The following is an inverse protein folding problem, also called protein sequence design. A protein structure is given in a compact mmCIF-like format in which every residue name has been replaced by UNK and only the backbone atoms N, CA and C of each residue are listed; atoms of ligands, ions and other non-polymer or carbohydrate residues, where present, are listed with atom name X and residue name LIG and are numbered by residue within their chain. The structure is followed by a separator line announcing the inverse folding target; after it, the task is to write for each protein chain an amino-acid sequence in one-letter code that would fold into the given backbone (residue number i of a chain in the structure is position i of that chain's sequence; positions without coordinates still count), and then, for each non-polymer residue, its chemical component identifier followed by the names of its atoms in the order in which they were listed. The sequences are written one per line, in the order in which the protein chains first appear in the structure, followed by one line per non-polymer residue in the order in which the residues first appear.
data_IF_045412022122
#
_entry.id   IF_045412022122
#
_cell.length_a   1.000
_cell.length_b   1.000
_cell.length_c   1.000
_cell.angle_alpha   90.00
_cell.angle_beta   90.00
_cell.angle_gamma   90.00
#
_symmetry.space_group_name_H-M   'P 1'
#
loop_
_entity.id
_entity.type
_entity.pdbx_description
1 polymer ?
#
# COMPACT_ATOMS: atom_id res chain seq x y z
N UNK A 1 17.89 6.16 -27.23
CA UNK A 1 17.30 5.61 -26.60
C UNK A 1 17.48 6.37 -24.71
N UNK A 2 15.88 6.30 -24.06
CA UNK A 2 15.44 6.84 -22.74
C UNK A 2 16.25 5.99 -21.79
N UNK A 3 16.77 6.58 -20.76
CA UNK A 3 17.97 5.52 -19.93
C UNK A 3 16.75 5.33 -18.98
N UNK A 4 16.09 4.39 -18.26
CA UNK A 4 15.62 4.37 -17.12
C UNK A 4 16.22 4.12 -16.05
N UNK A 5 16.35 4.54 -14.82
CA UNK A 5 16.90 4.00 -13.69
C UNK A 5 15.97 3.30 -12.83
N UNK A 6 16.01 2.38 -12.55
CA UNK A 6 14.86 1.52 -11.78
C UNK A 6 15.14 1.09 -10.51
N UNK A 7 14.40 1.87 -9.28
CA UNK A 7 14.65 1.49 -8.08
C UNK A 7 14.23 0.02 -7.80
N UNK A 8 14.61 -0.43 -6.70
CA UNK A 8 14.42 -2.02 -6.53
C UNK A 8 14.97 -2.20 -4.57
N UNK A 9 14.80 -3.52 -4.02
CA UNK A 9 14.57 -3.56 -2.98
C UNK A 9 14.80 -2.51 -2.12
N UNK A 10 15.56 -2.30 -0.96
CA UNK A 10 15.60 -1.35 0.10
C UNK A 10 15.44 -2.19 1.65
N UNK A 11 15.55 -1.40 2.43
CA UNK A 11 14.92 -2.26 3.75
C UNK A 11 14.35 -2.17 4.14
N UNK A 12 13.12 -2.11 3.57
CA UNK A 12 11.62 -2.24 4.35
C UNK A 12 11.23 -3.55 4.83
N UNK A 13 10.32 -3.84 5.26
CA UNK A 13 9.79 -5.36 5.70
C UNK A 13 9.17 -6.01 4.00
N UNK A 14 9.30 -5.31 3.35
CA UNK A 14 8.57 -5.58 1.96
C UNK A 14 10.02 -5.55 0.85
N UNK A 15 11.04 -5.76 1.15
CA UNK A 15 12.13 -5.76 0.12
C UNK A 15 11.87 -7.00 -0.97
N UNK A 16 11.13 -7.89 -0.84
CA UNK A 16 11.54 -9.53 -1.14
C UNK A 16 10.42 -9.28 -2.45
N UNK A 17 9.36 -8.18 -2.21
CA UNK A 17 8.24 -8.27 -3.04
C UNK A 17 8.59 -7.21 -3.99
N UNK A 18 9.49 -5.90 -3.50
CA UNK A 18 10.25 -5.15 -3.96
C UNK A 18 11.04 -5.84 -5.43
N UNK A 19 12.21 -6.51 -4.81
CA UNK A 19 12.58 -7.74 -5.68
C UNK A 19 11.93 -8.61 -6.69
N UNK A 20 10.91 -9.08 -6.67
CA UNK A 20 10.10 -9.68 -7.65
C UNK A 20 9.30 -8.64 -8.41
N UNK A 21 9.23 -7.61 -7.78
CA UNK A 21 8.17 -6.58 -8.71
C UNK A 21 9.71 -5.88 -9.50
N UNK A 22 9.88 -5.74 -9.62
CA UNK A 22 11.46 -5.22 -10.15
C UNK A 22 11.99 -6.17 -11.29
N UNK A 23 11.49 -7.13 -10.95
CA UNK A 23 12.43 -8.11 -12.02
C UNK A 23 11.09 -7.84 -13.00
N UNK A 24 9.89 -7.80 -13.02
CA UNK A 24 8.73 -8.24 -14.30
C UNK A 24 8.94 -6.85 -14.65
N UNK A 25 8.86 -5.43 -14.25
CA UNK A 25 9.18 -4.38 -14.56
C UNK A 25 10.34 -3.76 -15.74
N UNK A 26 11.21 -4.31 -15.06
CA UNK A 26 12.47 -4.55 -15.82
C UNK A 26 12.53 -5.18 -16.97
N UNK A 27 11.94 -6.43 -17.35
CA UNK A 27 11.60 -6.86 -18.31
C UNK A 27 10.71 -6.28 -19.15
N UNK A 28 9.64 -5.73 -19.06
CA UNK A 28 8.53 -5.23 -19.19
C UNK A 28 9.08 -3.99 -20.52
N UNK A 29 10.20 -2.74 -19.14
CA UNK A 29 10.73 -1.83 -19.90
C UNK A 29 11.46 -2.14 -20.89
N UNK A 30 12.43 -3.34 -20.88
CA UNK A 30 13.40 -3.60 -21.76
C UNK A 30 12.65 -3.68 -23.15
N UNK A 31 12.17 -4.56 -23.00
CA UNK A 31 10.99 -5.37 -24.24
C UNK A 31 10.55 -3.84 -25.09
N UNK A 32 9.91 -2.89 -24.32
CA UNK A 32 9.41 -1.65 -24.64
C UNK A 32 10.95 -0.85 -24.87
N UNK A 33 11.58 -0.92 -25.51
CA UNK A 33 12.83 -0.46 -25.67
C UNK A 33 14.04 0.85 -24.78
N UNK A 34 13.47 0.83 -23.37
CA UNK A 34 14.23 1.72 -22.62
C UNK A 34 15.43 0.66 -22.28
N UNK A 35 16.56 1.82 -22.06
CA UNK A 35 17.90 1.27 -21.12
C UNK A 35 17.76 1.43 -19.82
N UNK A 36 17.73 0.23 -19.58
CA UNK A 36 17.53 0.03 -17.98
C UNK A 36 18.13 -0.17 -17.37
N UNK A 37 19.10 0.90 -16.46
CA UNK A 37 19.88 0.09 -15.27
C UNK A 37 18.82 0.00 -13.79
N UNK A 38 18.85 -1.22 -13.38
CA UNK A 38 18.26 -1.40 -11.90
C UNK A 38 19.27 -1.21 -11.10
N UNK A 39 19.40 -0.78 -9.79
CA UNK A 39 20.07 -0.48 -8.84
C UNK A 39 19.05 -0.76 -7.72
N UNK A 40 19.66 -1.53 -6.72
CA UNK A 40 18.94 -1.98 -4.89
C UNK A 40 19.65 -1.06 -4.43
N UNK A 41 18.21 -0.29 -3.39
CA UNK A 41 18.60 1.07 -3.51
C UNK A 41 19.47 0.39 -1.65
N UNK A 42 20.25 1.41 -0.92
CA UNK A 42 20.93 0.83 0.12
C UNK A 42 20.26 2.34 0.84
N UNK A 43 21.26 2.24 2.43
CA UNK A 43 21.25 3.47 2.88
C UNK A 43 22.36 4.31 2.58
N UNK A 44 23.28 3.92 1.96
CA UNK A 44 24.27 4.49 1.11
C UNK A 44 23.95 5.93 -0.12
N UNK A 45 23.39 6.86 0.32
CA UNK A 45 23.16 7.89 -0.76
C UNK A 45 24.02 8.17 -1.51
N UNK A 46 25.72 7.27 -1.63
CA UNK A 46 26.59 8.08 -2.22
C UNK A 46 26.84 6.96 -3.97
N UNK A 47 26.26 5.83 -4.11
CA UNK A 47 25.84 4.93 -4.85
C UNK A 47 24.65 5.18 -5.66
N UNK A 48 23.59 6.17 -4.69
CA UNK A 48 22.20 6.60 -5.70
C UNK A 48 22.51 7.49 -6.08
N UNK A 49 23.23 8.35 -5.81
CA UNK A 49 23.75 9.90 -6.41
C UNK A 49 24.47 9.35 -7.78
N UNK A 50 25.60 8.43 -7.82
CA UNK A 50 26.26 7.70 -8.69
C UNK A 50 25.82 7.34 -9.66
N UNK A 51 24.36 6.24 -9.56
CA UNK A 51 23.98 5.68 -10.42
C UNK A 51 22.73 6.83 -11.27
N UNK A 52 22.67 8.15 -10.62
CA UNK A 52 21.72 8.87 -11.37
C UNK A 52 22.48 10.31 -12.00
N UNK A 53 24.16 9.76 -11.55
CA UNK A 53 24.55 10.44 -12.99
C UNK A 53 25.33 9.92 -14.08
N UNK A 54 24.99 10.19 -15.42
CA UNK A 54 24.50 11.11 -15.88
C UNK A 54 22.69 11.54 -15.78
N UNK A 55 22.42 12.62 -15.24
CA UNK A 55 20.79 12.20 -14.82
C UNK A 55 19.73 11.56 -16.01
N UNK A 56 19.37 10.62 -15.39
CA UNK A 56 18.19 9.53 -15.97
C UNK A 56 17.16 10.34 -16.76
N UNK A 57 16.90 9.81 -17.62
CA UNK A 57 15.22 10.58 -18.20
C UNK A 57 14.24 10.16 -17.40
N UNK A 58 13.89 8.78 -16.76
CA UNK A 58 13.21 8.84 -15.45
C UNK A 58 13.76 8.09 -14.63
N UNK A 59 13.29 7.64 -13.67
CA UNK A 59 12.96 6.92 -12.47
C UNK A 59 12.32 5.90 -12.59
N UNK A 60 12.20 4.51 -12.82
CA UNK A 60 10.97 3.76 -12.37
C UNK A 60 11.18 3.63 -10.71
N UNK A 61 10.39 3.65 -10.29
CA UNK A 61 10.39 3.28 -8.29
C UNK A 61 9.11 2.28 -8.12
N UNK A 62 10.53 0.85 -8.13
CA UNK A 62 9.69 -0.43 -7.27
C UNK A 62 10.06 -0.70 -6.40
N UNK A 63 10.36 0.27 -5.34
CA UNK A 63 10.52 -0.13 -4.13
C UNK A 63 8.79 0.00 -3.53
N UNK A 64 8.86 -0.60 -2.55
CA UNK A 64 7.80 -1.35 -1.32
C UNK A 64 8.04 -0.89 -0.18
N UNK A 65 6.79 -0.29 0.30
CA UNK A 65 6.82 -0.12 1.92
C UNK A 65 7.87 1.25 2.18
N UNK A 66 7.88 1.63 3.76
CA UNK A 66 8.70 2.91 4.01
C UNK A 66 10.02 3.27 3.60
N UNK A 67 10.31 4.38 3.13
CA UNK A 67 11.40 4.92 2.25
C UNK A 67 10.88 4.92 0.82
N UNK A 68 10.38 4.56 0.14
CA UNK A 68 9.90 3.69 -1.45
C UNK A 68 8.89 4.46 -1.59
N UNK A 69 7.61 4.52 -0.97
CA UNK A 69 6.06 4.59 -1.06
C UNK A 69 5.78 5.63 -0.23
N UNK A 70 6.30 6.60 0.86
CA UNK A 70 5.95 6.99 2.20
C UNK A 70 6.60 8.90 1.67
N UNK A 71 7.10 8.83 0.53
CA UNK A 71 7.48 10.21 0.03
C UNK A 71 8.50 10.80 -0.13
N UNK A 72 9.49 9.68 0.99
CA UNK A 72 11.09 9.70 1.30
C UNK A 72 11.90 10.23 -0.08
N UNK A 73 11.66 8.87 -1.02
CA UNK A 73 12.55 8.49 -2.20
C UNK A 73 12.18 9.76 -3.16
N UNK A 74 10.90 10.28 -3.25
CA UNK A 74 10.09 11.16 -3.93
C UNK A 74 10.97 12.42 -3.61
N UNK A 75 10.46 12.79 -2.39
CA UNK A 75 12.10 14.39 -2.32
C UNK A 75 12.91 14.44 -2.60
N UNK A 76 13.36 13.38 -2.45
CA UNK A 76 15.21 13.31 -3.15
C UNK A 76 15.21 13.81 -4.37
N UNK A 77 14.10 12.78 -5.34
CA UNK A 77 14.05 12.69 -6.45
C UNK A 77 13.61 14.28 -6.94
N UNK A 78 12.73 14.67 -6.21
CA UNK A 78 12.23 16.46 -6.18
C UNK A 78 13.33 17.37 -6.42
N UNK A 79 14.36 17.18 -5.14
CA UNK A 79 15.52 17.78 -5.14
C UNK A 79 16.71 18.09 -6.00
N UNK A 80 16.48 16.32 -6.56
CA UNK A 80 17.66 16.56 -8.04
C UNK A 80 17.13 16.91 -8.98
N UNK A 81 15.87 17.14 -9.15
CA UNK A 81 14.98 17.48 -10.29
C UNK A 81 15.01 16.31 -11.07
N UNK A 82 14.69 14.62 -10.47
CA UNK A 82 14.87 13.75 -11.77
C UNK A 82 13.64 12.79 -11.65
N UNK A 83 12.73 13.13 -13.19
CA UNK A 83 11.59 12.50 -13.16
C UNK A 83 11.22 11.33 -12.77
N UNK A 84 10.56 11.01 -12.29
CA UNK A 84 9.78 9.76 -11.51
C UNK A 84 8.25 9.15 -11.79
N UNK A 85 8.34 7.76 -11.73
CA UNK A 85 6.93 7.04 -11.71
C UNK A 85 6.24 7.87 -10.63
N UNK A 86 4.77 7.17 -10.82
CA UNK A 86 3.93 7.46 -9.81
C UNK A 86 3.63 8.42 -8.92
N UNK A 87 2.59 8.14 -7.68
CA UNK A 87 2.79 9.73 -6.77
C UNK A 87 3.88 10.69 -6.52
N UNK A 88 3.78 12.08 -6.34
CA UNK A 88 4.68 12.42 -6.13
C UNK A 88 5.12 12.97 -3.95
N UNK A 89 5.99 13.15 -3.69
CA UNK A 89 6.08 13.77 -2.43
C UNK A 89 4.94 13.50 -1.05
N UNK A 90 4.14 14.59 -0.78
CA UNK A 90 3.40 14.73 -0.28
C UNK A 90 1.96 13.33 -0.22
N UNK A 91 1.56 13.06 -1.60
CA UNK A 91 0.35 12.00 -1.78
C UNK A 91 1.16 10.53 -1.17
N UNK A 92 2.41 10.38 -1.48
CA UNK A 92 3.08 8.86 -1.37
C UNK A 92 2.84 8.78 0.54
N UNK A 93 3.24 10.31 1.16
CA UNK A 93 3.42 10.05 2.52
C UNK A 93 1.53 10.59 3.29
N UNK A 94 1.08 10.83 2.52
CA UNK A 94 -0.14 10.71 3.03
C UNK A 94 -1.63 9.35 2.86
N UNK A 95 -0.77 9.05 1.59
CA UNK A 95 -1.17 7.64 1.15
C UNK A 95 -0.59 6.29 2.43
N UNK A 96 0.34 7.08 2.81
CA UNK A 96 0.93 5.76 3.50
C UNK A 96 0.50 5.87 5.20
N UNK A 97 0.03 7.05 5.61
CA UNK A 97 -0.47 7.05 6.52
C UNK A 97 -1.87 6.99 6.84
N UNK A 98 -2.36 5.54 7.29
CA UNK A 98 -3.69 5.47 7.04
C UNK A 98 -4.62 6.10 8.39
N UNK A 99 -4.31 6.99 8.87
CA UNK A 99 -5.47 7.59 9.39
C UNK A 99 -5.18 9.13 8.91
N UNK A 100 -4.22 9.29 8.05
CA UNK A 100 -4.62 10.62 7.80
C UNK A 100 -5.55 10.40 6.42
N UNK A 101 -4.89 9.37 5.78
CA UNK A 101 -5.72 8.67 4.40
C UNK A 101 -7.25 9.02 4.72
N UNK A 102 -7.52 8.33 5.75
CA UNK A 102 -9.14 7.99 6.23
C UNK A 102 -9.69 9.23 6.09
N UNK A 103 -9.18 10.26 7.11
CA UNK A 103 -9.82 11.52 7.02
C UNK A 103 -9.94 12.20 5.60
N UNK A 104 -9.08 12.22 4.79
CA UNK A 104 -9.27 12.42 3.32
C UNK A 104 -10.07 11.93 2.74
N UNK A 105 -10.56 10.93 2.85
CA UNK A 105 -11.57 9.78 2.37
C UNK A 105 -12.61 9.88 2.77
N UNK A 106 -12.82 10.57 4.13
CA UNK A 106 -14.15 10.50 4.52
C UNK A 106 -14.77 12.36 4.19
N UNK A 107 -13.63 13.29 3.96
CA UNK A 107 -14.18 14.57 3.40
C UNK A 107 -14.33 14.69 2.02
N UNK A 108 -13.72 13.64 1.47
CA UNK A 108 -13.98 12.68 0.24
C UNK A 108 -14.93 12.40 -0.27
N UNK A 109 -16.22 11.99 0.97
CA UNK A 109 -17.23 10.84 0.90
C UNK A 109 -17.40 9.89 0.51
N UNK A 110 -16.03 9.62 1.09
CA UNK A 110 -15.93 7.44 1.41
C UNK A 110 -16.02 7.19 2.40
N UNK A 111 -16.90 5.83 2.77
CA UNK A 111 -17.06 5.15 3.84
C UNK A 111 -16.09 4.98 4.04
N UNK A 112 -15.49 4.51 5.45
CA UNK A 112 -14.31 4.14 6.17
C UNK A 112 -14.42 3.25 7.42
N UNK A 113 -14.03 1.93 7.74
CA UNK A 113 -14.32 1.96 8.93
C UNK A 113 -14.06 2.58 10.25
N UNK A 114 -15.40 2.76 11.18
CA UNK A 114 -15.14 3.17 12.24
C UNK A 114 -13.74 3.01 13.44
N UNK A 115 -13.27 3.70 13.72
CA UNK A 115 -12.21 3.43 14.65
C UNK A 115 -11.33 4.87 15.03
N UNK A 116 -10.04 4.33 15.66
CA UNK A 116 -9.21 5.20 16.39
C UNK A 116 -7.72 5.58 16.30
N UNK A 117 -6.79 5.82 16.89
CA UNK A 117 -5.06 5.72 16.88
C UNK A 117 -5.27 5.65 18.46
N UNK A 118 -4.27 4.84 19.01
CA UNK A 118 -4.37 4.94 20.65
C UNK A 118 -3.15 4.28 20.80
N UNK A 119 -2.11 4.58 22.26
CA UNK A 119 -1.29 4.02 22.02
C UNK A 119 -1.16 2.63 22.73
N UNK A 120 -0.15 2.07 22.60
CA UNK A 120 0.34 0.91 22.54
C UNK A 120 0.15 0.50 24.46
N UNK A 121 0.15 1.26 25.36
CA UNK A 121 0.42 0.98 26.37
C UNK A 121 -1.92 1.03 26.95
N UNK A 122 -2.36 1.92 26.22
CA UNK A 122 -3.81 2.06 26.61
C UNK A 122 -4.15 0.62 25.70
N UNK A 123 -3.64 0.74 24.46
CA UNK A 123 -4.64 -0.65 23.88
C UNK A 123 -4.03 -2.03 25.12
N UNK A 124 -2.97 -1.96 25.36
CA UNK A 124 -2.93 -3.50 26.50
C UNK A 124 -4.01 -2.83 27.88
N UNK A 125 -4.21 -1.75 28.36
CA UNK A 125 -5.39 -1.58 29.25
C UNK A 125 -6.35 -1.71 28.95
N UNK A 126 -6.99 -2.21 27.80
CA UNK A 126 -8.16 -3.14 27.35
C UNK A 126 -8.94 -1.42 26.81
N UNK A 127 -8.37 -0.16 26.13
CA UNK A 127 -9.17 0.92 25.68
C UNK A 127 -8.94 1.02 24.10
N UNK A 128 -9.25 -0.21 23.64
CA UNK A 128 -9.88 -0.39 22.07
C UNK A 128 -10.93 -0.03 22.01
N UNK A 129 -12.08 -1.09 21.40
CA UNK A 129 -13.48 -0.91 21.35
C UNK A 129 -14.09 -2.32 21.30
N UNK A 130 -15.30 -2.18 21.09
CA UNK A 130 -15.94 -3.32 21.43
C UNK A 130 -15.70 -3.79 20.34
N UNK A 131 -15.25 -5.57 20.34
CA UNK A 131 -15.05 -6.87 19.22
C UNK A 131 -16.37 -6.37 18.37
N UNK A 132 -16.09 -7.17 17.25
CA UNK A 132 -14.88 -7.22 16.44
C UNK A 132 -13.99 -6.50 15.87
N UNK A 133 -12.68 -6.31 16.28
CA UNK A 133 -11.78 -5.16 15.53
C UNK A 133 -10.46 -5.69 14.68
N UNK A 134 -10.45 -4.78 13.91
CA UNK A 134 -8.78 -4.99 13.45
C UNK A 134 -7.86 -4.24 13.59
N UNK A 135 -6.80 -4.84 14.21
CA UNK A 135 -5.53 -3.37 15.21
C UNK A 135 -4.41 -3.57 13.76
N UNK A 136 -4.12 -2.85 13.57
CA UNK A 136 -3.29 -2.15 12.29
C UNK A 136 -2.05 -1.06 12.66
N UNK A 137 -0.52 -1.43 12.26
CA UNK A 137 0.20 -0.07 12.02
C UNK A 137 -0.20 0.74 10.89
N UNK A 138 0.04 2.30 11.69
CA UNK A 138 -0.39 3.69 10.86
C UNK A 138 -0.02 3.50 9.63
N UNK A 139 1.98 2.91 9.54
CA UNK A 139 2.29 3.71 8.63
C UNK A 139 3.15 2.36 7.68
N UNK A 140 2.83 0.94 8.14
CA UNK A 140 2.88 -0.21 7.23
C UNK A 140 2.07 -0.98 6.13
N UNK A 141 2.79 -1.12 5.17
CA UNK A 141 2.26 -1.81 4.06
C UNK A 141 2.10 -3.07 3.94
N UNK A 142 1.85 -4.16 2.90
CA UNK A 142 1.61 -5.68 3.29
C UNK A 142 0.87 -6.15 4.02
N UNK A 143 0.18 -5.41 4.60
CA UNK A 143 -1.04 -6.60 6.21
C UNK A 143 0.41 -7.06 7.15
N UNK A 144 1.38 -6.12 7.23
CA UNK A 144 2.56 -6.52 8.27
C UNK A 144 1.87 -5.91 9.62
N UNK A 145 1.90 -6.90 10.73
CA UNK A 145 1.06 -6.34 11.87
C UNK A 145 -0.30 -6.02 11.80
N UNK A 146 -0.69 -6.43 11.19
CA UNK A 146 -2.44 -6.93 11.30
C UNK A 146 -2.91 -7.89 12.04
N UNK A 147 -3.55 -7.78 13.00
CA UNK A 147 -4.50 -8.79 13.67
C UNK A 147 -5.88 -8.46 14.22
N UNK A 148 -6.93 -9.60 13.44
CA UNK A 148 -8.23 -9.72 13.79
C UNK A 148 -8.40 -9.98 15.26
N UNK A 149 -9.19 -9.67 16.00
CA UNK A 149 -9.73 -9.57 17.34
C UNK A 149 -11.57 -9.54 16.84
N UNK A 150 -11.64 -11.44 17.24
CA UNK A 150 -13.17 -11.56 16.97
C UNK A 150 -13.40 -11.57 18.74
N UNK A 151 -14.88 -11.73 18.12
CA UNK A 151 -16.05 -12.02 19.75
C UNK A 151 -15.51 -13.35 20.98
N UNK A 152 -15.24 -13.09 21.80
CA UNK A 152 -15.37 -14.23 22.79
C UNK A 152 -13.54 -14.53 23.25
N UNK A 153 -12.80 -13.85 22.19
CA UNK A 153 -11.20 -14.11 21.83
C UNK A 153 -10.29 -13.49 23.59
N UNK A 154 -10.07 -13.91 24.72
CA UNK A 154 -9.41 -13.61 25.80
C UNK A 154 -7.95 -12.88 25.50
N UNK A 155 -7.65 -13.88 24.35
CA UNK A 155 -5.63 -13.63 24.15
C UNK A 155 -5.82 -12.07 24.04
N UNK A 156 -4.54 -11.26 24.57
CA UNK A 156 -3.79 -10.15 24.29
C UNK A 156 -3.87 -10.40 22.91
N UNK A 157 -3.89 -9.26 22.00
CA UNK A 157 -4.39 -9.13 20.68
C UNK A 157 -2.78 -9.40 20.13
N UNK A 158 -1.87 -8.90 20.61
CA UNK A 158 -0.32 -8.93 19.92
C UNK A 158 0.43 -8.96 21.14
N UNK A 159 1.90 -9.75 21.06
CA UNK A 159 2.67 -9.77 21.75
C UNK A 159 3.57 -8.46 22.08
N UNK A 160 3.54 -7.59 22.83
CA UNK A 160 4.24 -5.69 23.30
C UNK A 160 5.25 -6.35 22.55
N UNK A 161 6.03 -7.35 23.75
CA UNK A 161 7.61 -7.32 22.92
C UNK A 161 8.30 -7.52 22.10
N UNK A 162 7.27 -8.04 20.79
CA UNK A 162 7.13 -8.08 19.35
C UNK A 162 6.88 -7.29 18.38
N UNK A 163 6.33 -6.15 18.91
CA UNK A 163 5.42 -5.03 18.20
C UNK A 163 6.86 -4.21 18.03
N UNK A 164 7.20 -3.83 16.48
CA UNK A 164 7.83 -3.39 15.86
C UNK A 164 7.33 -2.31 15.06
N UNK A 165 6.36 -1.70 15.15
CA UNK A 165 5.53 -1.08 14.23
C UNK A 165 5.30 0.52 14.85
N UNK A 166 6.09 1.17 16.02
CA UNK A 166 6.44 2.48 16.68
C UNK A 166 5.20 2.07 18.06
N UNK A 167 4.81 3.45 18.47
CA UNK A 167 3.69 3.42 19.82
C UNK A 167 2.27 3.47 19.54
N UNK A 168 2.29 4.19 18.27
CA UNK A 168 0.89 3.82 17.78
C UNK A 168 0.17 2.67 17.14
N UNK A 169 -1.03 2.49 17.50
CA UNK A 169 -1.72 1.36 17.03
C UNK A 169 -2.95 1.96 16.32
N UNK A 170 -3.43 1.58 14.53
CA UNK A 170 -4.57 1.90 14.72
C UNK A 170 -5.78 0.63 14.99
N UNK A 171 -6.72 0.89 15.70
CA UNK A 171 -7.71 0.04 15.87
C UNK A 171 -9.10 0.62 15.11
N UNK A 172 -10.36 -0.50 14.40
CA UNK A 172 -10.93 -0.21 13.33
C UNK A 172 -12.03 -1.59 13.51
N UNK A 173 -13.16 -0.88 13.28
CA UNK A 173 -14.30 -2.31 13.37
C UNK A 173 -14.12 -3.10 12.15
N UNK A 174 -14.12 -4.09 13.10
CA UNK A 174 -14.12 -5.32 11.74
C UNK A 174 -15.23 -5.24 10.61
N UNK A 175 -14.95 -5.51 10.12
CA UNK A 175 -15.98 -5.59 8.27
C UNK A 175 -15.60 -6.92 8.10
N UNK A 176 -16.61 -7.41 8.10
CA UNK A 176 -16.78 -9.17 7.75
C UNK A 176 -17.10 -8.99 6.14
N UNK A 177 -17.25 -9.98 5.37
CA UNK A 177 -17.24 -9.69 4.11
C UNK A 177 -16.26 -9.93 2.99
N UNK A 178 -16.10 -9.69 1.38
CA UNK A 178 -15.60 -9.74 0.29
C UNK A 178 -14.43 -9.09 0.87
N UNK A 179 -12.95 -8.86 -0.43
CA UNK A 179 -11.87 -8.14 -0.03
C UNK A 179 -11.87 -7.72 -1.96
N UNK A 180 -12.23 -6.46 -1.95
CA UNK A 180 -12.00 -6.35 -3.37
C UNK A 180 -11.03 -4.97 -3.52
N UNK A 181 -10.70 -4.87 -4.94
CA UNK A 181 -9.65 -3.89 -5.06
C UNK A 181 -9.56 -3.48 -6.66
N UNK A 182 -9.41 -2.00 -6.48
CA UNK A 182 -9.62 -1.04 -7.85
C UNK A 182 -8.32 -0.31 -7.89
N UNK A 183 -7.94 -0.47 -9.11
CA UNK A 183 -6.49 0.48 -9.85
C UNK A 183 -7.26 1.40 -10.46
N UNK A 184 -6.11 2.35 -10.31
CA UNK A 184 -6.42 3.49 -11.06
C UNK A 184 -5.25 3.97 -11.68
N UNK A 185 -5.49 4.34 -13.09
CA UNK A 185 -4.44 5.00 -13.89
C UNK A 185 -4.72 6.40 -14.64
N UNK A 186 -4.17 7.58 -13.96
CA UNK A 186 -4.36 8.57 -14.42
C UNK A 186 -5.44 9.12 -13.51
N UNK A 187 -6.35 9.59 -14.25
CA UNK A 187 -7.77 9.55 -13.97
C UNK A 187 -8.92 8.79 -14.14
N UNK A 188 -8.89 7.69 -14.18
CA UNK A 188 -9.54 6.78 -15.05
C UNK A 188 -9.66 5.36 -13.70
N UNK A 189 -10.38 4.42 -13.25
CA UNK A 189 -10.53 3.10 -12.54
C UNK A 189 -10.46 2.02 -13.59
N UNK A 190 -9.81 1.15 -13.93
CA UNK A 190 -9.74 0.39 -14.79
C UNK A 190 -10.43 -1.19 -13.94
N UNK A 191 -11.28 -1.51 -13.37
CA UNK A 191 -11.94 -2.52 -13.15
C UNK A 191 -11.93 -3.27 -11.65
N UNK A 192 -12.47 -4.01 -10.88
CA UNK A 192 -13.08 -4.36 -9.78
C UNK A 192 -12.56 -5.70 -9.66
N UNK A 193 -11.52 -5.84 -9.06
CA UNK A 193 -10.54 -7.59 -8.72
C UNK A 193 -11.12 -7.77 -7.18
N UNK A 194 -12.34 -9.20 -7.08
CA UNK A 194 -11.93 -10.00 -5.90
C UNK A 194 -11.01 -10.48 -6.18
N UNK A 195 -10.76 -10.23 -4.24
CA UNK A 195 -9.17 -10.73 -3.50
C UNK A 195 -9.64 -12.24 -3.16
N UNK A 196 -9.97 -12.94 -3.46
CA UNK A 196 -10.54 -14.74 -2.65
C UNK A 196 -9.83 -15.86 -2.00
N UNK A 197 -9.48 -15.28 -1.34
CA UNK A 197 -8.67 -16.24 -0.26
C UNK A 197 -9.32 -17.81 -0.31
N UNK A 198 -8.40 -18.94 -0.56
CA UNK A 198 -9.11 -20.41 -0.17
C UNK A 198 -8.89 -20.41 1.80
N UNK A 199 -8.22 -19.44 2.66
CA UNK A 199 -8.10 -19.98 3.48
C UNK A 199 -7.97 -18.47 4.33
N UNK A 200 -8.89 -17.94 5.34
CA UNK A 200 -9.12 -16.70 5.85
C UNK A 200 -9.12 -15.64 5.45
N UNK A 201 -8.29 -14.12 5.82
CA UNK A 201 -8.20 -13.37 5.35
C UNK A 201 -6.78 -12.62 4.67
N UNK A 202 -6.92 -11.60 3.91
CA UNK A 202 -5.39 -11.36 2.92
C UNK A 202 -4.45 -10.80 3.39
N UNK A 203 -3.75 -11.76 4.07
CA UNK A 203 -2.45 -11.24 4.62
C UNK A 203 -1.49 -11.40 3.42
N UNK A 204 0.23 -11.19 4.68
CA UNK A 204 1.44 -11.40 3.89
C UNK A 204 1.22 -12.43 2.69
N UNK A 205 1.06 -14.10 3.00
CA UNK A 205 1.46 -15.00 2.74
C UNK A 205 -0.05 -15.30 1.87
N UNK A 206 -1.11 -14.67 1.95
CA UNK A 206 -2.14 -14.48 0.96
C UNK A 206 -1.87 -13.93 -0.08
N UNK A 207 -0.39 -12.59 -0.19
CA UNK A 207 -0.03 -11.48 -1.13
C UNK A 207 0.50 -12.55 -2.10
N UNK A 208 1.39 -12.66 -1.73
CA UNK A 208 3.09 -13.13 -2.21
C UNK A 208 3.14 -14.79 -2.12
N UNK A 209 1.87 -15.69 -1.66
CA UNK A 209 2.24 -17.23 -2.23
C UNK A 209 1.14 -17.39 -3.70
N UNK A 210 2.05 -18.20 -4.46
CA UNK A 210 1.34 -18.27 -5.81
C UNK A 210 0.45 -19.50 -5.27
N UNK A 211 -1.13 -19.33 -6.04
CA UNK A 211 -2.06 -20.56 -6.01
C UNK A 211 -3.00 -20.33 -4.60
N UNK A 212 -2.69 -19.33 -3.50
CA UNK A 212 -3.43 -18.61 -2.28
C UNK A 212 -4.85 -18.22 -2.44
N UNK A 213 -4.63 -17.38 -3.27
CA UNK A 213 -5.58 -16.61 -3.52
C UNK A 213 -6.70 -16.39 -5.22
N UNK A 214 -7.49 -16.49 -5.32
CA UNK A 214 -8.11 -16.57 -6.48
C UNK A 214 -8.13 -15.06 -7.13
N UNK A 215 -7.75 -14.29 -8.10
CA UNK A 215 -8.42 -12.99 -8.31
C UNK A 215 -8.95 -13.04 -9.15
N UNK A 216 -10.71 -12.31 -9.03
CA UNK A 216 -11.67 -12.95 -10.18
C UNK A 216 -11.70 -11.50 -10.84
N UNK A 217 -11.11 -11.21 -11.72
CA UNK A 217 -11.78 -9.50 -12.69
C UNK A 217 -12.73 -10.14 -14.42
N UNK A 218 -13.64 -9.28 -14.21
CA UNK A 218 -14.32 -8.38 -13.40
C UNK A 218 -14.97 -9.16 -11.76
N UNK A 219 -14.85 -8.49 -10.85
CA UNK A 219 -15.67 -9.11 -9.30
C UNK A 219 -17.02 -9.45 -9.77
N UNK A 220 -17.04 -10.76 -9.34
CA UNK A 220 -18.90 -11.18 -9.30
C UNK A 220 -19.51 -10.59 -8.11
N UNK A 221 -19.66 -9.22 -8.49
CA UNK A 221 -20.66 -8.36 -6.95
C UNK A 221 -21.75 -8.11 -7.90
N UNK A 222 -22.42 -7.10 -6.80
CA UNK A 222 -23.57 -6.26 -7.15
C UNK A 222 -22.92 -5.28 -8.36
N UNK A 223 -23.94 -4.84 -9.07
CA UNK A 223 -23.46 -3.84 -10.31
C UNK A 223 -23.48 -2.18 -9.79
N UNK A 224 -24.00 -2.35 -8.93
CA UNK A 224 -24.27 -0.93 -8.00
C UNK A 224 -22.59 -1.05 -7.41
N UNK A 225 -22.35 -1.94 -6.46
CA UNK A 225 -21.20 -1.80 -5.62
C UNK A 225 -19.88 -2.11 -6.44
N UNK A 226 -20.17 -2.33 -7.73
CA UNK A 226 -18.98 -2.46 -8.58
C UNK A 226 -18.81 -1.00 -8.95
N UNK A 227 -19.42 -0.06 -9.08
CA UNK A 227 -19.29 1.02 -10.16
C UNK A 227 -19.17 1.80 -8.98
N UNK A 228 -19.88 1.95 -8.01
CA UNK A 228 -19.38 2.43 -6.37
C UNK A 228 -17.83 2.36 -5.81
N UNK A 229 -17.54 1.09 -6.12
CA UNK A 229 -16.09 0.86 -5.98
C UNK A 229 -15.31 1.57 -7.20
N UNK A 230 -15.67 1.89 -7.92
CA UNK A 230 -14.83 2.34 -9.13
C UNK A 230 -14.89 4.20 -9.00
N UNK A 231 -16.14 4.49 -8.59
CA UNK A 231 -15.81 5.99 -8.09
C UNK A 231 -15.01 6.29 -7.22
N UNK A 232 -15.04 5.69 -6.01
CA UNK A 232 -14.48 6.06 -4.64
C UNK A 232 -12.91 5.64 -4.96
N UNK A 233 -12.98 4.89 -5.75
CA UNK A 233 -11.13 4.56 -6.11
C UNK A 233 -10.67 6.10 -6.37
N UNK A 234 -11.65 6.48 -7.52
CA UNK A 234 -10.99 7.92 -8.09
C UNK A 234 -10.97 8.74 -7.45
N UNK A 235 -11.68 9.01 -6.49
CA UNK A 235 -12.07 10.05 -5.28
C UNK A 235 -11.22 9.75 -4.38
N UNK A 236 -10.64 8.53 -3.90
CA UNK A 236 -9.13 8.27 -2.96
C UNK A 236 -7.98 8.86 -3.82
N UNK A 237 -7.90 8.14 -4.74
CA UNK A 237 -6.79 8.53 -6.06
C UNK A 237 -6.92 10.36 -5.68
N UNK A 238 -8.32 11.19 -6.14
CA UNK A 238 -7.77 12.45 -6.23
C UNK A 238 -7.60 13.01 -4.60
N UNK A 239 -8.23 13.05 -3.73
CA UNK A 239 -8.14 13.57 -2.65
C UNK A 239 -6.85 12.99 -1.92
N UNK A 240 -6.70 12.06 -2.41
CA UNK A 240 -4.63 11.93 -1.96
C UNK A 240 -4.05 12.88 -2.60
N UNK A 241 -4.29 12.98 -3.63
CA UNK A 241 -3.07 14.06 -4.57
C UNK A 241 -1.98 13.29 -5.49
N UNK A 242 -2.87 12.21 -5.61
CA UNK A 242 -1.88 10.73 -6.14
C UNK A 242 -1.98 11.03 -8.28
N UNK A 243 -0.80 10.71 -8.57
CA UNK A 243 -0.71 10.61 -9.84
C UNK A 243 -0.08 9.36 -10.52
N UNK A 244 -0.40 9.09 -11.78
CA UNK A 244 0.40 7.84 -12.63
C UNK A 244 -0.44 6.64 -12.10
N UNK A 245 -0.11 5.42 -11.30
CA UNK A 245 -1.03 4.31 -11.15
C UNK A 245 -0.89 4.41 -9.48
N UNK A 246 -2.16 4.22 -9.42
CA UNK A 246 -2.55 3.59 -7.72
C UNK A 246 -3.57 2.40 -7.82
N UNK A 247 -3.76 1.65 -6.59
CA UNK A 247 -4.57 0.43 -6.10
C UNK A 247 -5.50 1.06 -5.15
N UNK A 248 -6.57 1.35 -5.04
CA UNK A 248 -7.64 1.01 -3.89
C UNK A 248 -8.07 0.05 -3.32
N UNK A 249 -8.02 -0.14 -2.26
CA UNK A 249 -8.14 -1.92 -1.49
C UNK A 249 -9.70 -1.55 -0.50
N UNK A 250 -10.32 -2.30 -0.62
CA UNK A 250 -12.35 -1.96 0.21
C UNK A 250 -12.77 -3.34 0.57
N UNK A 251 -13.09 -3.14 1.25
CA UNK A 251 -13.99 -4.29 2.48
C UNK A 251 -15.70 -4.04 1.61
N UNK A 252 -16.34 -5.02 0.71
CA UNK A 252 -17.51 -5.28 0.80
C UNK A 252 -18.37 -6.25 1.32
N UNK A 253 -18.99 -5.94 2.48
CA UNK A 253 -20.11 -6.71 3.17
C UNK A 253 -21.52 -6.62 2.23
N UNK A 254 -21.73 -7.88 2.03
CA UNK A 254 -22.53 -8.60 1.25
C UNK A 254 -24.04 -8.67 1.97
#
# INVERSE_FOLDING_TARGET
MKRVVLLKGGWSGEREVSLVSAAACALALRDAGYDVVEFDVTRDLRDLLDILDPRPDVVFNALHGRYGEDGRIQGLLDILAVPYTHSGALASALAMNKEIAKRLFADAGIPCPPGKVISRNALLAGEAMERPYVLKPVEEGSSLGVHIVLEGQNAPPFDAARWAFGDEVMVERYIHGREITVAVMGDRSLGVTELRTNEGFYDYEAKYTEGRTNHLVPAPIHPDAYEQAMDFAVRAHRALGCRGVTRADFRYDD
#
